data_IF_148364139278
#
_entry.id   IF_148364139278
#
_cell.length_a   1.000
_cell.length_b   1.000
_cell.length_c   1.000
_cell.angle_alpha   90.00
_cell.angle_beta   90.00
_cell.angle_gamma   90.00
#
_symmetry.space_group_name_H-M   'P 1'
#
loop_
_entity.id
_entity.type
_entity.pdbx_description
1 polymer ?
#
# COMPACT_ATOMS: atom_id res chain seq x y z
N UNK A 1 12.00 -17.26 26.74
CA UNK A 1 12.01 -16.83 25.84
C UNK A 1 10.80 -16.28 25.15
N UNK A 2 10.01 -15.12 24.98
CA UNK A 2 8.96 -14.45 24.27
C UNK A 2 9.28 -13.65 22.93
N UNK A 3 8.80 -13.58 22.29
CA UNK A 3 8.54 -12.99 20.76
C UNK A 3 7.14 -11.97 20.95
N UNK A 4 7.42 -10.43 21.10
CA UNK A 4 6.24 -9.59 21.28
C UNK A 4 6.18 -9.32 19.84
N UNK A 5 5.02 -9.09 19.37
CA UNK A 5 4.42 -8.28 17.91
C UNK A 5 3.45 -7.03 18.51
N UNK A 6 3.80 -6.15 18.32
CA UNK A 6 2.94 -4.68 18.79
C UNK A 6 2.16 -4.82 17.04
N UNK A 7 0.95 -4.16 17.68
CA UNK A 7 -0.09 -3.84 16.33
C UNK A 7 -0.82 -2.19 17.63
N UNK A 8 -1.04 -1.56 16.57
CA UNK A 8 -2.41 -0.61 16.58
C UNK A 8 -3.75 -0.71 16.27
N UNK A 9 -4.78 -1.19 16.99
CA UNK A 9 -6.36 -1.22 15.79
C UNK A 9 -6.73 0.02 16.51
N UNK A 10 -7.62 0.67 15.33
CA UNK A 10 -8.33 1.74 15.31
C UNK A 10 -9.51 1.82 14.84
N UNK A 11 -10.47 2.38 15.72
CA UNK A 11 -11.85 2.27 15.81
C UNK A 11 -12.58 3.78 15.58
N UNK A 12 -14.06 3.78 14.58
CA UNK A 12 -14.08 5.26 15.10
C UNK A 12 -14.84 5.39 16.59
N UNK A 13 -15.44 4.61 16.79
CA UNK A 13 -16.35 4.33 18.19
C UNK A 13 -15.83 2.87 18.94
N UNK A 14 -15.54 2.72 19.98
CA UNK A 14 -14.84 1.44 20.73
C UNK A 14 -15.88 1.95 22.53
N UNK A 15 -16.45 0.77 23.10
CA UNK A 15 -17.03 0.61 24.21
C UNK A 15 -15.84 0.94 25.16
N UNK A 16 -15.94 1.41 26.21
CA UNK A 16 -15.26 1.20 27.53
C UNK A 16 -14.05 0.22 27.80
N UNK A 17 -15.19 -1.02 27.67
CA UNK A 17 -14.90 -2.45 28.22
C UNK A 17 -13.81 -3.36 27.16
N UNK A 18 -13.81 -2.70 25.75
CA UNK A 18 -12.75 -3.38 24.67
C UNK A 18 -11.74 -2.35 24.89
N UNK A 19 -11.28 -1.35 25.87
CA UNK A 19 -10.12 -0.55 25.66
C UNK A 19 -9.17 -1.47 26.39
N UNK A 20 -9.50 -2.36 27.36
CA UNK A 20 -8.80 -2.95 28.12
C UNK A 20 -9.08 -4.38 28.61
N UNK A 21 -8.47 -5.29 27.39
CA UNK A 21 -8.67 -6.63 27.85
C UNK A 21 -7.22 -7.52 27.28
N UNK A 22 -7.67 -8.69 27.86
CA UNK A 22 -6.08 -9.90 27.83
C UNK A 22 -7.34 -10.98 27.36
N UNK A 23 -6.68 -11.52 26.40
CA UNK A 23 -7.23 -13.07 26.20
C UNK A 23 -6.10 -14.04 25.55
N UNK A 24 -6.64 -15.35 24.96
CA UNK A 24 -5.43 -16.27 24.30
C UNK A 24 -6.09 -16.56 23.35
N UNK A 25 -5.52 -16.84 22.13
CA UNK A 25 -6.24 -17.80 20.60
C UNK A 25 -4.73 -18.39 20.09
N UNK A 26 -5.06 -19.85 20.06
CA UNK A 26 -4.28 -20.59 19.70
C UNK A 26 -3.27 -21.11 20.36
N UNK A 27 -2.98 -20.50 21.99
CA UNK A 27 -2.50 -20.29 22.75
C UNK A 27 -1.16 -19.61 23.03
N UNK A 28 -1.68 -18.08 21.97
CA UNK A 28 -0.92 -17.15 21.77
C UNK A 28 -1.62 -15.69 22.81
N UNK A 29 -0.95 -15.40 23.58
CA UNK A 29 -1.22 -14.30 24.59
C UNK A 29 -1.81 -13.39 23.80
N UNK A 30 -2.81 -12.53 24.12
CA UNK A 30 -2.78 -11.13 23.34
C UNK A 30 -3.84 -10.46 24.49
N UNK A 31 -3.41 -8.84 24.11
CA UNK A 31 -4.13 -8.05 24.81
C UNK A 31 -3.59 -6.41 24.85
N UNK A 32 -4.40 -5.65 25.49
CA UNK A 32 -4.38 -4.10 25.21
C UNK A 32 -3.13 -3.68 26.35
N UNK A 33 -2.16 -2.64 25.48
CA UNK A 33 -1.14 -2.05 26.43
C UNK A 33 -1.30 -0.75 27.17
N UNK A 34 -2.18 -0.21 26.09
CA UNK A 34 -3.01 1.35 25.99
C UNK A 34 -3.95 1.46 25.31
N UNK A 35 -4.86 2.56 25.63
CA UNK A 35 -5.45 3.16 24.85
C UNK A 35 -5.82 4.68 24.46
N UNK A 36 -6.08 5.35 23.56
CA UNK A 36 -5.83 6.47 23.00
C UNK A 36 -7.12 7.31 22.61
N UNK A 37 -8.03 7.44 23.35
CA UNK A 37 -9.07 8.33 22.59
C UNK A 37 -9.07 9.71 22.04
N UNK A 38 -9.31 9.74 20.42
CA UNK A 38 -8.93 11.27 19.89
C UNK A 38 -10.10 11.63 19.32
N UNK A 39 -10.38 12.58 18.78
CA UNK A 39 -11.38 13.23 17.80
C UNK A 39 -11.65 12.19 16.31
N UNK A 40 -10.91 11.57 16.11
CA UNK A 40 -11.06 10.54 14.35
C UNK A 40 -10.59 9.05 14.95
N UNK A 41 -11.26 9.44 16.94
CA UNK A 41 -11.98 7.43 17.06
C UNK A 41 -10.84 7.25 18.29
N UNK A 42 -10.95 5.44 18.47
CA UNK A 42 -10.27 5.09 19.21
C UNK A 42 -9.29 4.19 18.93
N UNK A 43 -7.43 4.73 19.55
CA UNK A 43 -6.44 3.78 19.21
C UNK A 43 -6.01 2.68 20.24
N UNK A 44 -6.54 1.29 20.14
CA UNK A 44 -5.52 0.13 20.69
C UNK A 44 -4.47 -0.09 20.35
N UNK A 45 -3.39 -0.30 21.38
CA UNK A 45 -2.14 -0.39 21.80
C UNK A 45 -2.17 -1.60 21.77
N UNK A 46 -1.82 -2.75 21.13
CA UNK A 46 -2.27 -4.33 21.18
C UNK A 46 -0.50 -5.05 21.04
N UNK A 47 -0.95 -5.60 22.04
CA UNK A 47 0.51 -6.42 21.64
C UNK A 47 0.09 -8.75 21.93
N UNK A 48 0.59 -9.20 21.09
CA UNK A 48 0.27 -10.62 20.37
C UNK A 48 2.15 -10.92 21.52
N UNK A 49 1.70 -12.44 22.35
CA UNK A 49 3.35 -12.98 22.29
C UNK A 49 2.70 -14.40 22.66
N UNK A 50 4.29 -14.75 21.92
CA UNK A 50 4.11 -16.12 22.19
C UNK A 50 5.65 -16.85 22.34
N UNK A 51 5.77 -18.11 23.06
CA UNK A 51 7.26 -18.60 23.59
C UNK A 51 8.11 -18.89 22.53
N UNK A 52 9.17 -18.52 22.35
CA UNK A 52 10.11 -18.92 21.25
C UNK A 52 10.66 -20.24 22.18
N UNK A 53 10.29 -21.49 20.86
CA UNK A 53 11.16 -22.36 21.42
C UNK A 53 12.86 -22.73 21.43
N UNK A 54 13.22 -21.70 20.74
CA UNK A 54 14.98 -21.87 20.48
C UNK A 54 14.88 -20.13 20.30
N UNK A 55 16.68 -19.89 20.98
CA UNK A 55 16.67 -18.03 20.81
C UNK A 55 17.03 -18.11 19.50
N UNK A 56 16.96 -16.67 19.09
CA UNK A 56 17.20 -16.03 17.48
C UNK A 56 18.51 -16.48 17.36
N UNK A 57 18.94 -17.19 15.73
CA UNK A 57 19.62 -16.92 15.44
C UNK A 57 20.07 -15.10 15.29
N UNK A 58 21.75 -15.71 15.33
CA UNK A 58 22.35 -14.01 15.61
C UNK A 58 23.32 -14.10 13.95
N UNK A 59 22.99 -12.54 13.61
CA UNK A 59 24.11 -12.53 12.40
C UNK A 59 25.15 -12.21 12.58
N UNK A 60 26.28 -12.44 11.46
CA UNK A 60 27.77 -11.80 11.54
C UNK A 60 27.90 -10.20 12.68
N UNK A 61 26.18 -9.59 12.19
CA UNK A 61 26.82 -8.03 12.50
C UNK A 61 26.46 -8.06 13.99
N UNK A 62 25.35 -9.06 14.49
CA UNK A 62 24.59 -9.22 15.49
C UNK A 62 23.49 -8.67 16.00
N UNK A 63 22.66 -8.98 14.51
CA UNK A 63 21.72 -8.88 14.93
C UNK A 63 20.64 -10.08 15.09
N UNK A 64 19.59 -9.88 15.25
CA UNK A 64 18.86 -11.35 15.94
C UNK A 64 17.86 -11.23 15.10
N UNK A 65 18.04 -12.34 14.42
CA UNK A 65 17.01 -12.40 13.16
C UNK A 65 15.90 -12.91 14.12
N UNK A 66 13.94 -12.66 13.53
CA UNK A 66 13.32 -12.90 13.81
C UNK A 66 12.27 -14.02 13.31
N UNK A 67 11.93 -15.20 13.68
CA UNK A 67 11.21 -16.36 13.16
C UNK A 67 9.91 -15.70 12.33
N UNK A 68 10.19 -15.90 11.19
CA UNK A 68 8.87 -15.59 10.15
C UNK A 68 7.30 -16.24 10.47
N UNK A 69 7.96 -17.97 10.54
CA UNK A 69 6.40 -18.42 11.12
C UNK A 69 5.84 -17.87 11.94
N UNK A 70 6.41 -17.80 13.48
CA UNK A 70 6.07 -17.18 14.32
C UNK A 70 5.54 -15.89 14.58
N UNK A 71 6.37 -14.92 13.84
CA UNK A 71 5.51 -13.55 13.52
C UNK A 71 4.29 -13.04 13.32
N UNK A 72 4.37 -14.29 12.36
CA UNK A 72 2.80 -14.12 11.02
C UNK A 72 1.88 -15.04 11.71
N UNK A 73 1.91 -15.37 12.77
CA UNK A 73 0.77 -16.28 13.83
C UNK A 73 0.50 -15.48 14.44
N UNK A 74 1.95 -14.13 15.50
CA UNK A 74 1.67 -13.16 16.50
C UNK A 74 0.28 -12.22 15.33
N UNK A 75 0.78 -12.27 14.11
CA UNK A 75 0.08 -10.60 13.55
C UNK A 75 -1.24 -11.55 13.40
N UNK A 76 -1.40 -12.60 12.48
CA UNK A 76 -3.10 -13.05 12.47
C UNK A 76 -3.60 -13.15 13.86
N UNK A 77 -3.07 -13.34 15.00
CA UNK A 77 -3.67 -13.12 16.52
C UNK A 77 -4.08 -11.88 16.95
N UNK A 78 -3.62 -10.81 15.83
CA UNK A 78 -3.84 -9.22 16.00
C UNK A 78 -4.51 -8.99 15.51
N UNK A 79 -4.93 -9.22 13.83
CA UNK A 79 -5.81 -9.12 12.95
C UNK A 79 -6.88 -9.67 13.25
N UNK A 80 -7.58 -11.13 13.93
CA UNK A 80 -7.97 -11.94 14.59
C UNK A 80 -9.20 -11.08 15.53
N UNK A 81 -8.17 -10.49 16.31
CA UNK A 81 -8.97 -9.88 17.97
C UNK A 81 -9.54 -8.66 16.98
N UNK A 82 -8.96 -7.98 16.06
CA UNK A 82 -9.42 -6.97 15.52
C UNK A 82 -10.68 -7.46 14.89
N UNK A 83 -10.90 -8.56 14.03
CA UNK A 83 -12.15 -8.64 13.13
C UNK A 83 -13.35 -9.25 14.52
N UNK A 84 -12.62 -9.83 15.76
CA UNK A 84 -13.45 -10.25 16.62
C UNK A 84 -14.24 -8.56 17.20
N UNK A 85 -13.50 -8.29 17.52
CA UNK A 85 -13.92 -6.46 18.46
C UNK A 85 -14.83 -5.64 16.99
N UNK A 86 -14.13 -5.71 15.97
CA UNK A 86 -15.39 -5.14 14.86
C UNK A 86 -16.74 -5.77 14.58
N UNK A 87 -16.32 -7.23 14.52
CA UNK A 87 -17.77 -7.58 14.49
C UNK A 87 -18.99 -7.31 16.17
N UNK A 88 -18.34 -7.63 16.95
CA UNK A 88 -18.85 -6.98 18.57
C UNK A 88 -19.34 -5.59 18.82
N UNK A 89 -18.56 -4.87 17.27
CA UNK A 89 -19.36 -3.35 17.76
C UNK A 89 -19.64 -2.92 16.49
N UNK A 90 -19.89 -3.98 15.41
CA UNK A 90 -20.34 -3.56 14.30
C UNK A 90 -19.91 -2.37 13.37
N UNK A 91 -18.66 -1.97 13.75
CA UNK A 91 -17.65 -1.17 12.86
C UNK A 91 -16.44 -1.51 12.54
N UNK A 92 -15.64 -0.69 11.79
CA UNK A 92 -14.34 -0.48 11.10
C UNK A 92 -12.96 -0.39 11.85
N UNK A 93 -12.26 -0.93 11.24
CA UNK A 93 -11.24 -1.29 12.52
C UNK A 93 -9.64 -0.66 11.18
N UNK A 94 -8.55 -0.59 11.28
CA UNK A 94 -7.87 -0.39 10.70
C UNK A 94 -6.50 -0.95 11.51
N UNK A 95 -5.71 -1.57 11.12
CA UNK A 95 -4.46 -2.35 11.80
C UNK A 95 -2.91 -1.23 11.15
N UNK A 96 -2.46 -0.44 12.03
CA UNK A 96 -1.27 -0.02 11.81
C UNK A 96 0.00 -0.78 12.88
N UNK A 97 1.07 -0.50 12.37
CA UNK A 97 2.22 -1.20 13.76
C UNK A 97 2.76 0.27 14.82
N UNK A 98 2.81 0.18 15.79
CA UNK A 98 3.90 1.36 16.51
C UNK A 98 5.12 0.87 16.59
N UNK A 99 5.65 2.52 16.97
CA UNK A 99 7.38 2.00 17.29
C UNK A 99 7.37 1.72 18.71
N UNK A 100 7.98 1.01 18.85
CA UNK A 100 8.57 -0.79 18.32
C UNK A 100 7.46 -1.38 17.57
N UNK A 101 7.87 -1.94 16.33
CA UNK A 101 6.97 -3.12 16.09
C UNK A 101 6.95 -4.39 16.81
N UNK A 102 7.89 -4.40 17.18
CA UNK A 102 8.71 -6.00 17.47
C UNK A 102 9.12 -6.01 18.92
N UNK A 103 9.25 -7.09 20.13
CA UNK A 103 10.17 -7.10 21.20
C UNK A 103 10.33 -8.39 21.36
N UNK A 104 11.19 -8.23 22.14
CA UNK A 104 11.90 -9.84 22.84
C UNK A 104 12.17 -9.86 24.56
N UNK A 105 11.11 -10.30 25.36
CA UNK A 105 11.37 -10.71 26.52
C UNK A 105 11.84 -11.72 26.93
N UNK A 106 12.66 -11.63 27.51
CA UNK A 106 13.94 -12.82 28.51
C UNK A 106 13.10 -13.58 29.19
N UNK A 107 12.78 -14.52 29.72
CA UNK A 107 12.36 -15.48 30.94
C UNK A 107 12.88 -15.82 31.88
N UNK A 108 14.42 -15.87 31.83
CA UNK A 108 15.26 -15.94 32.78
C UNK A 108 16.88 -14.89 32.44
N UNK A 109 17.74 -15.52 33.35
CA UNK A 109 18.87 -14.58 33.34
C UNK A 109 19.81 -14.73 31.97
N UNK A 110 19.92 -16.16 31.94
CA UNK A 110 20.58 -16.28 31.01
C UNK A 110 20.45 -15.86 29.42
N UNK A 111 18.84 -16.04 29.15
CA UNK A 111 18.06 -15.33 27.90
C UNK A 111 18.50 -13.93 27.75
N UNK A 112 18.55 -12.81 29.31
CA UNK A 112 18.47 -11.76 29.17
C UNK A 112 20.35 -11.53 29.02
N UNK A 113 21.21 -11.87 29.72
CA UNK A 113 22.71 -12.00 29.49
C UNK A 113 23.09 -12.05 28.00
N UNK A 114 22.25 -13.05 27.25
CA UNK A 114 22.66 -12.63 25.61
C UNK A 114 21.95 -12.22 24.70
N UNK A 115 20.80 -11.56 25.19
CA UNK A 115 20.05 -10.62 24.49
C UNK A 115 20.72 -9.29 24.58
N UNK A 116 21.51 -9.14 25.90
CA UNK A 116 22.30 -8.23 25.47
C UNK A 116 23.59 -7.95 24.89
N UNK A 117 23.64 -9.35 24.13
CA UNK A 117 25.02 -8.71 23.12
C UNK A 117 24.33 -8.81 21.74
N UNK A 118 22.86 -8.31 22.00
CA UNK A 118 22.32 -8.24 20.23
C UNK A 118 22.16 -6.81 19.93
N UNK A 119 22.84 -6.54 18.98
CA UNK A 119 22.85 -5.19 18.54
C UNK A 119 21.25 -4.56 17.75
N UNK A 120 20.27 -5.55 17.61
CA UNK A 120 19.72 -4.93 16.87
C UNK A 120 18.49 -6.40 16.27
N UNK A 121 17.66 -6.39 15.18
CA UNK A 121 17.25 -7.11 14.54
C UNK A 121 17.62 -7.27 13.12
N UNK A 122 17.44 -8.14 12.42
CA UNK A 122 17.48 -8.48 11.21
C UNK A 122 16.44 -8.62 10.59
N UNK A 123 16.05 -7.30 9.85
CA UNK A 123 15.06 -7.17 8.60
C UNK A 123 15.52 -7.37 7.39
N UNK A 124 14.15 -7.92 6.50
CA UNK A 124 14.78 -7.95 5.13
C UNK A 124 15.05 -6.71 4.25
N UNK A 125 16.04 -6.36 3.33
CA UNK A 125 16.12 -5.08 2.91
C UNK A 125 15.21 -5.07 2.10
N UNK A 126 13.81 -4.12 1.85
CA UNK A 126 13.04 -3.80 1.02
C UNK A 126 12.12 -2.61 1.32
N UNK A 127 12.15 -1.92 0.20
CA UNK A 127 11.11 -1.22 -0.25
C UNK A 127 9.64 -0.46 1.17
N UNK A 128 10.48 -0.09 2.09
CA UNK A 128 9.13 0.00 3.20
C UNK A 128 8.11 1.33 2.96
N UNK A 129 8.38 2.15 1.88
CA UNK A 129 6.86 2.76 1.03
C UNK A 129 6.81 2.09 0.01
N UNK A 130 5.20 2.55 0.50
CA UNK A 130 4.34 2.26 -0.56
C UNK A 130 3.72 3.73 -1.09
N UNK A 131 4.47 3.72 -2.35
CA UNK A 131 3.87 4.71 -2.96
C UNK A 131 2.80 4.80 -4.28
N UNK A 132 2.04 5.50 -3.59
CA UNK A 132 0.59 5.58 -5.01
C UNK A 132 0.86 6.98 -5.48
N UNK A 133 0.08 6.82 -6.77
CA UNK A 133 -0.54 8.00 -7.31
C UNK A 133 -1.96 8.40 -7.16
N UNK A 134 -2.09 9.98 -6.89
CA UNK A 134 -3.11 10.58 -7.05
C UNK A 134 -3.96 10.96 -8.03
N UNK A 135 -3.96 10.08 -8.91
CA UNK A 135 -4.41 10.61 -10.23
C UNK A 135 -5.82 11.35 -10.01
N UNK A 136 -5.64 12.37 -10.37
CA UNK A 136 -6.52 13.88 -10.40
C UNK A 136 -6.43 14.51 -11.75
N UNK A 137 -8.00 14.36 -12.34
CA UNK A 137 -8.23 14.80 -13.33
C UNK A 137 -8.69 16.17 -13.36
N UNK A 138 -7.97 17.77 -13.78
CA UNK A 138 -8.21 19.08 -14.09
C UNK A 138 -9.46 19.44 -14.64
N UNK A 139 -9.54 18.52 -15.43
CA UNK A 139 -10.89 18.53 -16.76
C UNK A 139 -11.01 17.43 -17.34
N UNK A 140 -12.23 16.42 -16.55
CA UNK A 140 -11.85 14.83 -17.10
C UNK A 140 -13.28 15.14 -18.20
N UNK A 141 -13.69 16.37 -18.59
CA UNK A 141 -14.28 16.57 -20.18
C UNK A 141 -13.55 16.40 -21.30
N UNK A 142 -12.41 16.65 -21.22
CA UNK A 142 -11.17 16.19 -21.91
C UNK A 142 -11.05 14.67 -22.73
N UNK A 143 -11.45 13.81 -21.72
CA UNK A 143 -12.00 12.25 -22.26
C UNK A 143 -12.92 12.01 -22.45
N UNK A 144 -14.41 13.06 -22.31
CA UNK A 144 -15.68 12.46 -22.57
C UNK A 144 -15.71 11.22 -23.88
N UNK A 145 -14.88 12.04 -24.94
CA UNK A 145 -15.27 11.42 -26.43
C UNK A 145 -14.81 9.88 -25.98
N UNK A 146 -13.77 9.69 -25.82
CA UNK A 146 -12.97 8.57 -25.36
C UNK A 146 -13.29 7.87 -24.20
N UNK A 147 -14.33 7.75 -24.10
CA UNK A 147 -15.30 7.13 -22.63
C UNK A 147 -16.01 6.64 -23.05
N UNK A 148 -16.93 7.28 -24.11
CA UNK A 148 -18.40 6.60 -24.35
C UNK A 148 -18.55 5.70 -24.40
N UNK A 149 -17.59 4.80 -24.92
CA UNK A 149 -17.31 3.03 -25.23
C UNK A 149 -17.38 2.60 -24.05
N UNK A 150 -17.30 3.00 -22.82
CA UNK A 150 -16.23 2.08 -21.94
C UNK A 150 -16.98 2.82 -20.84
N UNK A 151 -18.38 3.46 -20.25
CA UNK A 151 -19.17 3.73 -19.47
C UNK A 151 -19.41 2.64 -18.14
N UNK A 152 -19.52 1.60 -18.55
CA UNK A 152 -19.06 0.10 -17.28
C UNK A 152 -17.69 -0.07 -16.84
N UNK A 153 -16.97 0.73 -17.66
CA UNK A 153 -15.27 0.65 -16.74
C UNK A 153 -15.30 2.40 -15.76
N UNK A 154 -15.69 2.87 -16.57
CA UNK A 154 -16.18 4.44 -15.71
C UNK A 154 -16.31 4.21 -14.40
N UNK A 155 -17.52 2.87 -14.22
CA UNK A 155 -18.29 2.65 -13.18
C UNK A 155 -17.85 1.88 -12.60
N UNK A 156 -17.10 0.89 -12.99
CA UNK A 156 -16.56 0.43 -11.88
C UNK A 156 -15.36 0.98 -11.26
N UNK A 157 -14.50 1.54 -12.59
CA UNK A 157 -13.59 2.33 -11.44
C UNK A 157 -13.69 3.23 -10.38
N UNK A 158 -14.80 3.98 -10.39
CA UNK A 158 -15.69 4.71 -9.75
C UNK A 158 -16.19 3.75 -8.15
N UNK A 159 -16.71 2.62 -8.47
CA UNK A 159 -16.70 1.80 -7.56
C UNK A 159 -15.61 1.50 -6.32
N UNK A 160 -14.88 1.10 -7.47
CA UNK A 160 -13.11 0.87 -6.52
C UNK A 160 -12.94 1.79 -5.85
N UNK A 161 -12.99 2.79 -6.22
CA UNK A 161 -12.19 4.33 -5.39
C UNK A 161 -13.06 4.55 -3.95
N UNK A 162 -14.65 4.38 -4.44
CA UNK A 162 -15.50 4.25 -2.91
C UNK A 162 -15.40 3.42 -2.12
N UNK A 163 -14.51 2.14 -1.77
CA UNK A 163 -14.30 1.12 -1.49
C UNK A 163 -13.19 1.64 -0.73
N UNK A 164 -13.59 1.82 0.84
CA UNK A 164 -12.28 2.06 2.08
C UNK A 164 -11.12 0.65 2.28
N UNK A 165 -11.64 -0.63 1.98
CA UNK A 165 -10.45 -1.19 2.47
C UNK A 165 -10.56 -2.38 0.87
N UNK A 166 -8.80 -1.98 0.96
CA UNK A 166 -8.35 -2.72 -0.14
C UNK A 166 -8.49 -3.84 -0.89
N UNK A 167 -8.92 -4.85 -0.31
CA UNK A 167 -10.18 -6.26 -0.68
C UNK A 167 -10.71 -5.81 -1.71
N UNK A 168 -11.60 -4.66 -1.61
CA UNK A 168 -12.79 -4.56 -2.25
C UNK A 168 -12.03 -3.41 -3.37
N UNK A 169 -11.21 -2.50 -3.12
CA UNK A 169 -10.19 -1.92 -4.84
C UNK A 169 -10.14 -2.78 -5.53
N UNK A 170 -9.31 -3.83 -5.13
CA UNK A 170 -8.70 -4.90 -5.92
C UNK A 170 -9.91 -5.41 -6.62
N UNK A 171 -10.83 -6.42 -6.09
CA UNK A 171 -11.68 -6.58 -6.88
C UNK A 171 -12.65 -5.50 -7.69
N UNK A 172 -12.80 -4.67 -7.50
CA UNK A 172 -13.01 -3.60 -8.76
C UNK A 172 -11.97 -3.73 -10.01
N UNK A 173 -10.83 -3.37 -9.77
CA UNK A 173 -10.02 -3.04 -10.63
C UNK A 173 -9.96 -4.41 -11.37
N UNK A 174 -9.95 -5.44 -10.69
CA UNK A 174 -9.55 -6.62 -11.30
C UNK A 174 -11.24 -6.81 -12.38
N UNK A 175 -12.15 -6.95 -12.20
CA UNK A 175 -13.46 -6.32 -13.00
C UNK A 175 -13.25 -5.09 -13.69
N UNK A 176 -12.52 -4.08 -13.66
CA UNK A 176 -12.40 -3.35 -14.45
C UNK A 176 -11.71 -4.09 -15.79
N UNK A 177 -10.60 -5.07 -15.26
CA UNK A 177 -9.94 -5.79 -16.40
C UNK A 177 -10.54 -6.83 -17.14
N UNK A 178 -11.14 -7.31 -16.60
CA UNK A 178 -11.97 -8.89 -17.04
C UNK A 178 -13.26 -8.12 -17.68
N UNK A 179 -13.80 -6.89 -17.65
CA UNK A 179 -14.77 -6.42 -18.27
C UNK A 179 -14.35 -5.59 -19.46
N UNK A 180 -12.78 -4.56 -19.33
CA UNK A 180 -12.25 -4.45 -20.65
C UNK A 180 -11.81 -5.48 -21.67
N UNK A 181 -11.45 -6.95 -21.14
CA UNK A 181 -10.57 -7.98 -21.85
C UNK A 181 -11.54 -8.98 -22.50
N UNK A 182 -13.12 -8.62 -21.97
CA UNK A 182 -14.28 -9.68 -21.94
C UNK A 182 -13.41 -11.13 -21.82
N UNK A 183 -12.75 -11.14 -20.28
CA UNK A 183 -12.08 -12.76 -20.26
C UNK A 183 -11.69 -12.60 -18.69
N UNK A 184 -11.62 -13.57 -18.04
CA UNK A 184 -11.85 -14.05 -16.70
C UNK A 184 -10.67 -14.94 -16.40
N UNK A 185 -10.20 -14.63 -14.93
CA UNK A 185 -9.34 -15.69 -14.28
C UNK A 185 -7.97 -15.95 -15.43
N UNK A 186 -7.35 -17.20 -15.46
CA UNK A 186 -6.29 -17.43 -16.28
C UNK A 186 -5.61 -16.79 -17.92
N UNK A 187 -7.06 -16.44 -18.34
CA UNK A 187 -7.34 -16.63 -19.78
C UNK A 187 -7.28 -14.50 -19.67
N UNK A 188 -7.26 -14.05 -18.82
CA UNK A 188 -6.51 -12.54 -18.60
C UNK A 188 -5.57 -12.44 -18.72
N UNK A 189 -4.81 -13.23 -18.32
CA UNK A 189 -3.12 -12.86 -17.93
C UNK A 189 -2.47 -12.35 -19.22
N UNK A 190 -2.84 -13.14 -20.28
CA UNK A 190 -2.04 -12.81 -21.44
C UNK A 190 -2.02 -11.84 -22.15
N UNK A 191 -2.95 -11.75 -22.47
CA UNK A 191 -4.28 -10.33 -23.09
C UNK A 191 -3.68 -8.61 -21.82
N UNK A 192 -3.69 -9.10 -20.77
CA UNK A 192 -3.49 -7.77 -20.28
C UNK A 192 -1.96 -7.66 -19.81
N UNK A 193 -1.39 -8.72 -19.49
CA UNK A 193 0.35 -8.39 -19.67
C UNK A 193 0.58 -8.41 -21.10
N UNK A 194 -0.13 -8.35 -22.45
CA UNK A 194 1.14 -7.84 -23.48
C UNK A 194 0.28 -6.32 -23.88
N UNK A 195 -0.75 -5.85 -23.09
CA UNK A 195 -1.15 -5.01 -22.92
C UNK A 195 -0.47 -3.60 -22.28
N UNK A 196 -0.04 -4.37 -21.06
CA UNK A 196 0.46 -3.80 -19.86
C UNK A 196 2.30 -3.26 -20.18
N UNK A 197 3.01 -4.34 -20.63
CA UNK A 197 4.08 -4.32 -21.42
C UNK A 197 4.76 -3.18 -22.35
N UNK A 198 3.42 -3.27 -23.04
CA UNK A 198 3.91 -2.15 -23.80
C UNK A 198 3.83 -0.62 -23.71
N UNK A 199 3.40 -0.53 -21.87
CA UNK A 199 3.56 0.65 -21.51
C UNK A 199 4.86 1.07 -21.09
N UNK A 200 4.97 2.61 -20.80
CA UNK A 200 6.46 3.01 -20.52
C UNK A 200 6.68 2.27 -18.44
N UNK A 201 5.52 2.08 -18.25
CA UNK A 201 5.51 1.39 -16.47
C UNK A 201 5.79 0.17 -15.96
N UNK A 202 6.93 -0.40 -17.38
CA UNK A 202 7.57 -1.82 -16.97
C UNK A 202 6.65 -3.05 -16.28
N UNK A 203 5.49 -3.36 -16.61
CA UNK A 203 4.96 -4.16 -15.89
C UNK A 203 5.26 -5.70 -16.89
N UNK A 204 5.66 -6.69 -15.82
CA UNK A 204 6.01 -7.87 -16.11
C UNK A 204 4.64 -8.98 -16.18
N UNK A 205 4.77 -9.78 -17.19
CA UNK A 205 3.90 -11.37 -17.22
C UNK A 205 3.83 -12.08 -15.92
N UNK A 206 4.90 -12.00 -15.21
CA UNK A 206 4.99 -12.36 -14.05
C UNK A 206 4.46 -11.72 -12.85
N UNK A 207 4.06 -10.30 -12.72
CA UNK A 207 3.61 -9.60 -11.70
C UNK A 207 2.13 -9.50 -12.31
N UNK A 208 1.34 -9.61 -13.54
CA UNK A 208 -0.25 -10.09 -14.08
C UNK A 208 -0.70 -11.00 -13.21
N UNK A 209 0.35 -12.16 -13.40
CA UNK A 209 -0.10 -13.61 -12.72
C UNK A 209 -0.14 -13.30 -11.41
N UNK A 210 0.79 -12.68 -10.74
CA UNK A 210 0.98 -12.84 -9.68
C UNK A 210 -0.74 -12.42 -8.76
N UNK A 211 -0.87 -11.09 -9.66
CA UNK A 211 -2.43 -10.54 -9.48
C UNK A 211 -3.55 -11.74 -9.13
N UNK A 212 -3.50 -12.23 -10.69
CA UNK A 212 -4.11 -12.70 -10.65
C UNK A 212 -4.54 -14.00 -10.42
N UNK A 213 -3.71 -15.08 -10.36
CA UNK A 213 -3.62 -16.32 -9.71
C UNK A 213 -3.49 -16.78 -7.80
N UNK A 214 -2.37 -15.46 -7.75
CA UNK A 214 -2.09 -15.75 -6.38
C UNK A 214 -2.61 -14.75 -5.35
N UNK A 215 -3.47 -13.67 -5.93
CA UNK A 215 -3.98 -12.40 -4.93
C UNK A 215 -5.36 -12.80 -5.13
N UNK A 216 -5.90 -12.69 -6.16
CA UNK A 216 -7.49 -12.63 -6.91
C UNK A 216 -7.98 -14.03 -6.43
N UNK A 217 -7.49 -15.07 -6.78
CA UNK A 217 -8.28 -16.73 -6.32
C UNK A 217 -8.48 -16.79 -5.06
N UNK A 218 -7.37 -16.57 -3.93
CA UNK A 218 -7.40 -16.31 -2.67
C UNK A 218 -8.33 -15.68 -1.84
N UNK A 219 -8.21 -14.20 -2.72
CA UNK A 219 -9.19 -13.51 -1.82
C UNK A 219 -10.61 -13.61 -2.03
N UNK A 220 -10.96 -14.19 -3.32
CA UNK A 220 -12.30 -14.37 -3.55
C UNK A 220 -12.97 -15.63 -3.25
N UNK A 221 -11.81 -16.36 -3.28
CA UNK A 221 -12.24 -17.99 -2.94
C UNK A 221 -11.72 -18.47 -1.69
N UNK A 222 -12.63 -18.17 -0.43
CA UNK A 222 -12.23 -18.83 0.93
C UNK A 222 -12.28 -19.91 0.69
N UNK A 223 -12.23 -21.07 0.05
CA UNK A 223 -12.64 -22.45 0.64
C UNK A 223 -11.24 -23.02 -0.25
N UNK A 224 -11.01 -22.67 -1.43
CA UNK A 224 -9.44 -23.11 -2.11
C UNK A 224 -8.74 -23.77 -2.11
N UNK A 225 -8.48 -22.86 -0.63
CA UNK A 225 -7.08 -23.24 0.04
C UNK A 225 -7.14 -23.18 1.91
N UNK A 226 -6.23 -23.76 2.50
CA UNK A 226 -6.26 -23.49 3.57
C UNK A 226 -6.21 -22.17 3.96
N UNK A 227 -5.46 -21.82 3.61
CA UNK A 227 -5.27 -20.17 3.73
C UNK A 227 -6.15 -19.26 2.65
N UNK A 228 -6.92 -18.23 2.94
CA UNK A 228 -7.24 -17.29 2.72
C UNK A 228 -6.22 -15.99 2.69
N UNK A 229 -6.79 -14.86 1.79
CA UNK A 229 -5.89 -14.01 1.83
C UNK A 229 -6.78 -12.84 2.46
N UNK A 230 -6.15 -11.46 3.13
CA UNK A 230 -6.74 -9.97 3.81
C UNK A 230 -6.46 -9.09 3.44
N UNK A 231 -6.33 -7.92 3.71
CA UNK A 231 -6.28 -6.66 3.46
C UNK A 231 -4.36 -6.53 2.91
N UNK A 232 -3.45 -7.27 4.06
CA UNK A 232 -2.54 -7.02 4.69
C UNK A 232 -1.21 -7.33 3.08
N UNK A 233 -2.28 -8.76 2.36
CA UNK A 233 -1.28 -9.28 1.53
C UNK A 233 -2.16 -8.82 -0.20
N UNK A 234 -2.63 -7.60 0.04
CA UNK A 234 -3.13 -6.82 -1.29
C UNK A 234 -2.65 -5.58 -1.47
N UNK A 235 -2.29 -5.04 -0.22
CA UNK A 235 -1.44 -3.34 0.23
C UNK A 235 -0.44 -3.32 -0.82
N UNK A 236 0.61 -4.43 -1.28
CA UNK A 236 2.09 -4.36 -1.69
C UNK A 236 1.60 -4.01 -3.15
N UNK A 237 0.75 -4.73 -3.57
CA UNK A 237 0.20 -4.57 -5.34
C UNK A 237 -0.47 -3.68 -5.64
N UNK A 238 -1.33 -2.87 -4.43
CA UNK A 238 -2.72 -2.08 -4.91
C UNK A 238 -3.07 -0.78 -5.69
N UNK A 239 -1.61 0.00 -5.51
CA UNK A 239 -1.24 0.73 -6.29
C UNK A 239 -0.94 0.82 -7.74
N UNK A 240 0.01 -0.26 -7.99
CA UNK A 240 0.66 -1.33 -9.39
C UNK A 240 -0.91 -1.16 -9.93
N UNK A 241 -1.58 -2.04 -9.49
CA UNK A 241 -2.92 -1.89 -10.04
C UNK A 241 -3.82 -0.94 -10.68
N UNK A 242 -4.08 -0.35 -9.45
CA UNK A 242 -4.88 1.31 -9.44
C UNK A 242 -4.24 2.00 -10.57
N UNK A 243 -3.17 1.93 -10.90
CA UNK A 243 -2.51 2.84 -12.21
C UNK A 243 -2.34 2.02 -13.09
N UNK A 244 -2.64 0.78 -13.25
CA UNK A 244 -3.05 -0.04 -14.30
C UNK A 244 -4.34 -0.05 -14.73
N UNK A 245 -4.93 0.08 -13.76
CA UNK A 245 -6.53 0.35 -14.32
C UNK A 245 -6.60 1.43 -15.28
N UNK A 246 -6.40 2.49 -14.12
CA UNK A 246 -6.51 3.74 -14.55
C UNK A 246 -5.32 3.50 -16.79
N UNK A 247 -4.65 3.18 -16.79
CA UNK A 247 -3.83 2.89 -18.16
C UNK A 247 -5.29 1.34 -19.24
N UNK A 248 -5.59 0.74 -18.46
CA UNK A 248 -6.75 -0.10 -19.20
C UNK A 248 -7.89 0.86 -19.68
N UNK A 249 -8.17 1.83 -18.88
CA UNK A 249 -9.43 2.35 -18.86
C UNK A 249 -9.02 3.24 -20.14
N UNK A 250 -8.54 4.36 -20.45
CA UNK A 250 -8.20 5.39 -20.79
C UNK A 250 -7.42 4.80 -22.63
N UNK A 251 -6.23 4.13 -22.37
CA UNK A 251 -5.51 3.71 -23.80
C UNK A 251 -5.84 2.11 -24.26
N UNK A 252 -6.49 1.35 -23.61
CA UNK A 252 -7.39 0.11 -24.55
C UNK A 252 -7.87 0.64 -25.66
N UNK A 253 -7.54 0.12 -26.83
CA UNK A 253 -8.04 0.64 -28.27
C UNK A 253 -9.51 0.15 -28.27
N UNK A 254 -9.76 -0.94 -28.07
CA UNK A 254 -11.02 -1.82 -27.95
C UNK A 254 -11.77 -2.36 -26.78
N UNK A 255 -12.77 -1.94 -26.17
CA UNK A 255 -13.57 -2.10 -25.51
C UNK A 255 -14.09 -3.36 -25.31
N UNK A 256 -13.94 -4.35 -24.37
CA UNK A 256 -14.77 -5.54 -24.22
C UNK A 256 -14.28 -6.40 -25.68
N UNK A 257 -12.87 -6.03 -25.80
CA UNK A 257 -12.06 -7.36 -26.28
C UNK A 257 -10.81 -7.68 -26.53
N UNK A 258 -10.73 -9.25 -26.20
CA UNK A 258 -9.63 -9.78 -25.76
C UNK A 258 -8.17 -9.28 -26.18
N UNK A 259 -8.24 -8.29 -27.79
CA UNK A 259 -6.77 -7.91 -28.24
C UNK A 259 -6.32 -7.38 -27.12
N UNK A 260 -5.08 -6.94 -27.41
CA UNK A 260 -4.14 -6.16 -26.26
C UNK A 260 -3.67 -4.68 -26.97
N UNK A 261 -4.20 -4.19 -27.96
CA UNK A 261 -4.02 -2.80 -28.89
C UNK A 261 -3.92 -1.63 -27.89
N UNK A 262 -3.90 -0.96 -28.15
CA UNK A 262 -3.11 0.29 -27.42
C UNK A 262 -3.25 1.84 -28.18
N UNK A 263 -4.45 2.79 -27.92
CA UNK A 263 -4.00 4.20 -28.12
C UNK A 263 -3.25 4.84 -26.75
N UNK A 264 -2.95 6.09 -27.72
CA UNK A 264 -2.13 7.27 -26.62
C UNK A 264 -3.19 8.31 -26.17
N UNK A 265 -4.09 8.00 -25.15
CA UNK A 265 -5.07 9.01 -24.84
C UNK A 265 -4.85 9.60 -23.49
N UNK A 266 -4.15 8.46 -22.79
CA UNK A 266 -3.83 9.47 -21.25
C UNK A 266 -1.96 9.00 -21.20
N UNK A 267 -1.40 9.44 -20.31
CA UNK A 267 -0.26 9.34 -19.24
C UNK A 267 -0.49 10.11 -18.62
N UNK A 268 0.10 9.44 -17.38
CA UNK A 268 -0.05 9.92 -15.59
C UNK A 268 1.33 10.55 -15.84
N UNK A 269 1.57 11.97 -15.36
CA UNK A 269 2.01 13.02 -15.13
C UNK A 269 3.68 12.42 -14.27
N UNK A 270 2.96 11.48 -13.40
CA UNK A 270 3.70 10.81 -12.11
C UNK A 270 3.16 9.33 -12.04
N UNK A 271 4.06 8.61 -11.49
CA UNK A 271 3.99 7.25 -10.85
C UNK A 271 5.05 6.07 -10.56
N UNK A 272 4.80 4.81 -10.38
CA UNK A 272 5.22 3.59 -10.59
C UNK A 272 5.39 3.02 -11.41
N UNK A 273 7.05 2.97 -11.61
CA UNK A 273 7.12 2.03 -13.13
C UNK A 273 8.41 0.76 -12.88
N UNK A 274 8.33 0.53 -10.83
CA UNK A 274 8.71 -0.54 -10.40
C UNK A 274 8.03 -1.54 -10.15
N UNK A 275 7.74 -2.92 -9.47
CA UNK A 275 7.42 -3.51 -8.04
C UNK A 275 8.19 -2.91 -6.95
N UNK A 276 9.43 -2.42 -7.03
CA UNK A 276 10.27 -1.37 -5.59
C UNK A 276 10.13 -0.48 -5.46
N UNK A 277 8.56 0.17 -5.85
CA UNK A 277 8.27 1.72 -5.44
C UNK A 277 9.31 2.63 -5.93
N UNK A 278 9.98 2.22 -7.50
CA UNK A 278 10.60 3.23 -8.31
C UNK A 278 9.45 4.38 -8.78
N UNK A 279 9.89 5.38 -8.47
CA UNK A 279 8.97 6.53 -8.95
C UNK A 279 9.34 7.05 -10.45
N UNK A 280 8.44 7.61 -11.45
CA UNK A 280 8.39 8.76 -12.49
C UNK A 280 8.23 9.97 -12.31
N UNK A 281 8.19 11.41 -12.73
CA UNK A 281 8.03 12.23 -12.79
C UNK A 281 7.84 12.80 -13.91
N UNK A 282 7.54 13.80 -14.63
CA UNK A 282 7.23 14.21 -15.94
C UNK A 282 7.13 15.97 -15.64
N UNK A 283 8.46 16.29 -16.50
CA UNK A 283 8.64 17.74 -15.92
C UNK A 283 7.94 18.75 -16.26
N UNK A 284 7.15 19.77 -15.71
CA UNK A 284 6.20 20.51 -15.68
C UNK A 284 4.95 20.49 -15.11
N UNK A 285 4.93 18.69 -14.55
CA UNK A 285 3.44 18.82 -13.83
C UNK A 285 3.22 18.52 -12.57
N UNK A 286 2.71 19.28 -12.03
CA UNK A 286 2.31 19.11 -10.48
C UNK A 286 2.29 17.47 -9.61
N UNK A 287 2.87 17.37 -8.73
CA UNK A 287 3.03 15.99 -8.27
C UNK A 287 2.53 15.77 -7.05
N UNK A 288 1.20 14.74 -7.16
CA UNK A 288 0.72 14.97 -5.69
C UNK A 288 0.96 13.18 -5.60
N UNK A 289 1.88 12.97 -4.57
CA UNK A 289 2.37 11.43 -4.27
C UNK A 289 1.76 11.17 -2.83
N UNK A 290 0.88 9.67 -2.62
CA UNK A 290 0.60 9.14 -1.44
C UNK A 290 1.47 8.19 -1.19
N UNK A 291 2.40 8.49 0.11
CA UNK A 291 3.17 7.92 0.40
C UNK A 291 2.84 6.90 1.95
N UNK A 292 2.96 5.46 1.93
CA UNK A 292 2.93 4.91 3.20
C UNK A 292 3.80 4.03 3.36
N UNK A 293 4.35 4.19 4.45
CA UNK A 293 5.47 4.01 5.13
C UNK A 293 4.96 2.92 5.80
N UNK A 294 5.55 1.73 5.72
CA UNK A 294 5.45 0.65 6.54
C UNK A 294 6.28 -0.26 7.58
N UNK A 295 5.79 -1.11 8.32
CA UNK A 295 6.88 -1.91 9.36
C UNK A 295 7.54 -2.15 8.61
N UNK A 296 9.05 -2.74 9.45
CA UNK A 296 10.06 -3.67 9.15
C UNK A 296 9.74 -4.96 8.57
N UNK A 297 8.64 -5.05 9.16
CA UNK A 297 8.14 -6.69 8.48
C UNK A 297 7.46 -6.27 7.16
N UNK A 298 6.81 -5.00 6.81
CA UNK A 298 6.08 -4.90 5.26
C UNK A 298 4.63 -5.12 5.46
N UNK A 299 4.19 -5.62 6.86
CA UNK A 299 2.86 -6.19 7.45
C UNK A 299 1.77 -5.18 7.51
N UNK A 300 2.56 -4.25 8.67
CA UNK A 300 1.57 -3.23 8.53
C UNK A 300 1.59 -1.56 8.17
N UNK A 301 0.45 -0.78 7.81
CA UNK A 301 1.36 0.66 7.70
C UNK A 301 2.02 1.22 8.92
N UNK A 302 2.69 1.94 8.91
CA UNK A 302 3.59 2.46 10.62
C UNK A 302 2.80 3.75 10.54
N UNK A 303 1.90 3.50 11.92
CA UNK A 303 1.65 4.91 12.94
C UNK A 303 2.26 5.50 13.15
N UNK A 304 2.91 6.65 12.66
CA UNK A 304 3.58 7.67 13.01
C UNK A 304 3.02 8.63 13.81
N UNK A 305 1.81 8.17 15.01
CA UNK A 305 1.53 8.64 16.28
C UNK A 305 1.56 7.73 16.80
N UNK A 306 2.16 6.60 16.51
CA UNK A 306 1.86 5.71 17.74
C UNK A 306 3.27 4.98 17.78
N UNK A 307 4.20 6.35 18.61
CA UNK A 307 5.62 6.01 19.29
C UNK A 307 4.65 5.38 20.68
N UNK A 308 5.25 4.47 21.04
CA UNK A 308 5.57 4.31 22.80
C UNK A 308 6.30 4.85 23.44
N UNK A 309 5.89 5.56 24.29
CA UNK A 309 6.37 6.59 24.67
C UNK A 309 7.50 5.90 26.25
N UNK A 310 6.56 4.41 26.48
CA UNK A 310 7.22 3.95 27.95
C UNK A 310 7.46 2.79 27.33
N UNK A 311 8.35 2.14 26.83
CA UNK A 311 8.75 0.53 26.73
C UNK A 311 8.90 -0.16 27.85
N UNK A 312 7.95 -1.22 28.18
CA UNK A 312 8.90 -2.35 29.77
C UNK A 312 10.87 -2.02 29.86
N UNK A 313 10.83 -2.19 30.81
CA UNK A 313 12.46 -1.93 30.71
C UNK A 313 13.14 -3.27 30.58
N UNK A 314 11.95 -4.40 30.80
CA UNK A 314 12.16 -5.60 30.10
C UNK A 314 12.14 -6.08 29.10
N UNK A 315 11.61 -5.42 28.00
CA UNK A 315 11.53 -6.07 26.56
C UNK A 315 12.75 -5.27 26.67
N UNK A 316 13.54 -5.95 25.09
CA UNK A 316 14.44 -5.90 24.21
C UNK A 316 13.98 -5.63 23.07
N UNK A 317 13.51 -4.01 22.85
CA UNK A 317 12.94 -3.29 21.58
C UNK A 317 14.02 -3.03 20.95
N UNK A 318 14.39 -2.77 20.14
CA UNK A 318 15.18 -1.83 19.55
C UNK A 318 14.51 -0.65 17.97
N UNK A 319 14.85 0.30 18.69
CA UNK A 319 14.01 1.27 17.31
C UNK A 319 14.88 1.18 15.98
N UNK A 320 14.10 1.29 14.85
CA UNK A 320 14.74 1.17 14.08
C UNK A 320 16.02 1.98 13.75
N UNK A 321 17.22 1.96 13.53
CA UNK A 321 18.04 2.42 13.40
C UNK A 321 18.27 3.66 12.43
N UNK A 322 17.57 3.30 11.16
CA UNK A 322 17.21 4.41 10.38
C UNK A 322 16.37 4.22 9.86
N UNK A 323 15.28 4.52 9.07
CA UNK A 323 14.24 3.73 7.89
C UNK A 323 14.61 4.63 6.57
N UNK A 324 15.24 3.85 6.09
CA UNK A 324 15.94 3.71 4.14
C UNK A 324 14.74 3.67 3.75
N UNK A 325 14.01 5.00 2.99
CA UNK A 325 13.51 4.29 1.75
C UNK A 325 14.44 4.27 0.74
N UNK A 326 14.45 3.56 -0.13
CA UNK A 326 15.75 3.11 -1.26
C UNK A 326 14.59 3.26 -2.28
N UNK A 327 14.94 3.63 -3.44
CA UNK A 327 14.20 4.22 -5.05
C UNK A 327 14.56 4.88 -5.95
N UNK A 328 14.63 4.59 -6.89
CA UNK A 328 14.88 5.45 -7.87
C UNK A 328 13.64 6.40 -8.18
N UNK A 329 14.11 7.31 -8.26
CA UNK A 329 13.40 8.54 -8.96
C UNK A 329 13.86 9.61 -10.61
N UNK A 330 13.53 9.09 -11.63
CA UNK A 330 13.34 9.41 -13.20
C UNK A 330 12.62 10.80 -13.23
N UNK A 331 13.27 11.42 -13.53
CA UNK A 331 12.04 12.79 -14.05
C UNK A 331 12.34 12.52 -15.85
N UNK A 332 11.19 12.34 -16.56
CA UNK A 332 11.15 12.50 -17.74
C UNK A 332 10.80 14.07 -17.85
N UNK A 333 11.48 14.23 -19.22
CA UNK A 333 11.00 15.79 -20.38
C UNK A 333 9.68 16.02 -20.31
N UNK A 334 8.90 16.88 -19.88
CA UNK A 334 7.77 17.18 -20.91
C UNK A 334 7.72 17.09 -21.94
N UNK A 335 6.72 16.13 -22.84
CA UNK A 335 6.45 15.83 -24.19
C UNK A 335 6.14 17.01 -24.76
N UNK A 336 7.35 17.53 -25.66
CA UNK A 336 7.46 18.85 -26.81
C UNK A 336 5.69 19.18 -27.17
N UNK A 337 5.27 19.93 -27.01
CA UNK A 337 3.59 20.08 -27.42
C UNK A 337 4.12 21.42 -28.72
N UNK A 338 4.09 21.16 -30.07
CA UNK A 338 4.42 22.22 -30.64
C UNK A 338 3.47 23.28 -30.23
N UNK A 339 2.23 23.36 -29.75
CA UNK A 339 1.45 24.06 -29.77
C UNK A 339 1.58 26.00 -28.80
N UNK A 340 2.42 25.22 -28.09
CA UNK A 340 2.99 26.61 -27.29
C UNK A 340 4.22 27.51 -28.14
N UNK A 341 4.26 27.53 -29.17
CA UNK A 341 5.20 28.21 -30.19
C UNK A 341 4.65 29.05 -30.48
N UNK A 342 3.49 29.92 -30.19
CA UNK A 342 3.31 30.82 -31.62
C UNK A 342 2.45 32.08 -30.36
N UNK A 343 3.40 32.52 -29.88
CA UNK A 343 3.12 33.96 -29.31
C UNK A 343 3.63 34.89 -29.41
N UNK A 344 3.97 35.23 -30.73
CA UNK A 344 3.74 36.79 -31.17
C UNK A 344 5.22 37.69 -30.91
N UNK A 345 6.35 38.08 -31.76
CA UNK A 345 7.37 38.99 -32.29
C UNK A 345 6.61 40.00 -31.48
N UNK A 346 7.61 41.05 -30.88
CA UNK A 346 7.10 42.28 -30.58
C UNK A 346 6.86 43.73 -31.22
N UNK A 347 5.38 44.04 -30.60
CA UNK A 347 5.12 45.03 -31.58
C UNK A 347 6.31 46.06 -31.68
N UNK A 348 6.38 46.57 -33.05
CA UNK A 348 6.88 47.58 -33.22
C UNK A 348 5.90 48.58 -32.76
N UNK A 349 7.00 49.85 -31.83
CA UNK A 349 5.98 51.32 -31.67
C UNK A 349 6.35 52.06 -32.66
N UNK A 350 5.08 52.33 -33.65
CA UNK A 350 5.27 53.49 -34.30
C UNK A 350 5.44 54.71 -33.53
N UNK A 351 6.82 55.85 -33.86
CA UNK A 351 6.87 56.60 -33.08
C UNK A 351 6.07 58.10 -33.33
N UNK A 352 5.13 57.95 -34.38
CA UNK A 352 4.31 58.86 -35.13
C UNK A 352 2.98 59.44 -34.32
N UNK A 353 2.83 59.67 -32.89
CA UNK A 353 1.50 60.07 -32.42
C UNK A 353 2.01 61.08 -31.18
N UNK A 354 3.03 62.55 -31.77
CA UNK A 354 2.64 63.61 -31.24
C UNK A 354 1.47 64.36 -31.06
N UNK A 355 0.66 64.78 -30.11
CA UNK A 355 0.47 66.16 -29.51
C UNK A 355 -0.66 66.87 -30.38
N UNK A 356 -2.05 66.70 -29.98
CA UNK A 356 -2.12 68.44 -29.54
C UNK A 356 -3.70 68.80 -28.79
N UNK A 357 -3.62 69.82 -28.08
CA UNK A 357 -4.82 69.69 -27.07
C UNK A 357 -5.89 70.80 -27.24
N UNK A 358 -6.61 70.86 -26.49
CA UNK A 358 -7.59 71.32 -25.73
C UNK A 358 -8.64 70.77 -25.03
#
# INVERSE_FOLDING_TARGET
MKLLRLGCLHFSELPEEWEKWRGTIGGIEIGTIGSNRTEKGVRLIVIAQAEMKYFPKVTAQGLAVIPEKLRKQLEGCIETMGNLISLSIRGRRTISSPTPSIALLPENDEERTRLAQVHGFSFLPGNRCETGSLIKFSDIGEYLEHLQDRLDGVALLVESIAHEHLTGKFHEYIRVFERAFRLSSKRLIAPLADFLCTSAFQYSAQEVENWILNIRHPITHADERECFLLESDVRPVIRRVEQAAYDVLFNKEMWRNPQSNRRDVWQPPFGTNSTNGDIFITQGFEVNLENQILDEFQAYPLDLQGIMKNIPIEWLAFPPSEIRASGQVTVKPKPFSEAESSITDPIERDPNQAEAPA
#
